data_IF_251165106332
#
_entry.id   IF_251165106332
#
_cell.length_a   1.000
_cell.length_b   1.000
_cell.length_c   1.000
_cell.angle_alpha   90.00
_cell.angle_beta   90.00
_cell.angle_gamma   90.00
#
_symmetry.space_group_name_H-M   'P 1'
#
loop_
_entity.id
_entity.type
_entity.pdbx_description
1 polymer ?
#
# COMPACT_ATOMS: atom_id res chain seq x y z
N UNK A 1 -10.30 6.65 -4.22
CA UNK A 1 -9.47 5.21 -4.90
C UNK A 1 -9.02 5.28 -6.12
N UNK A 2 -9.66 6.15 -6.90
CA UNK A 2 -9.10 6.87 -7.60
C UNK A 2 -7.40 7.35 -7.74
N UNK A 3 -7.26 8.02 -6.76
CA UNK A 3 -6.02 8.50 -6.50
C UNK A 3 -4.56 7.54 -6.41
N UNK A 4 -5.14 6.61 -6.01
CA UNK A 4 -4.55 4.68 -5.27
C UNK A 4 -4.20 4.52 -7.03
N UNK A 5 -4.96 4.20 -7.37
CA UNK A 5 -4.93 4.02 -9.16
C UNK A 5 -4.09 4.52 -9.61
N UNK A 6 -3.74 5.97 -9.93
CA UNK A 6 -3.39 6.92 -10.50
C UNK A 6 -1.58 6.67 -9.85
N UNK A 7 -1.79 6.67 -8.51
CA UNK A 7 -0.07 6.27 -8.22
C UNK A 7 0.60 4.78 -8.59
N UNK A 8 -0.13 3.96 -8.81
CA UNK A 8 -0.43 2.68 -9.28
C UNK A 8 0.51 2.78 -10.45
N UNK A 9 -0.10 3.41 -11.48
CA UNK A 9 0.17 3.75 -12.30
C UNK A 9 0.94 4.34 -12.82
N UNK A 10 1.21 5.61 -12.06
CA UNK A 10 2.85 5.99 -12.09
C UNK A 10 3.86 5.40 -12.13
N UNK A 11 3.85 4.67 -11.01
CA UNK A 11 4.88 3.04 -10.08
C UNK A 11 5.13 2.27 -11.28
N UNK A 12 3.78 1.72 -11.77
CA UNK A 12 4.04 0.82 -13.22
C UNK A 12 4.66 1.64 -14.47
N UNK A 13 5.01 3.28 -14.30
CA UNK A 13 5.38 3.88 -15.68
C UNK A 13 6.81 3.96 -15.06
N UNK A 14 7.52 4.18 -14.27
CA UNK A 14 8.84 4.27 -13.88
C UNK A 14 9.60 3.39 -14.15
N UNK A 15 10.84 3.44 -14.89
CA UNK A 15 12.27 2.95 -15.57
C UNK A 15 13.36 3.15 -14.49
N UNK A 16 14.27 2.51 -14.44
CA UNK A 16 15.50 2.71 -14.23
C UNK A 16 16.62 3.44 -15.35
N UNK A 17 16.88 4.31 -15.20
CA UNK A 17 17.75 5.10 -16.03
C UNK A 17 19.10 5.28 -15.12
N UNK A 18 18.93 5.83 -14.13
CA UNK A 18 19.81 6.30 -13.57
C UNK A 18 20.06 6.44 -11.97
N UNK A 19 20.51 7.27 -11.38
CA UNK A 19 20.32 7.37 -10.11
C UNK A 19 19.52 8.02 -9.40
N UNK A 20 19.12 8.99 -10.51
CA UNK A 20 18.07 10.14 -10.46
C UNK A 20 16.52 9.82 -10.28
N UNK A 21 16.51 8.21 -11.16
CA UNK A 21 14.87 7.41 -10.75
C UNK A 21 15.19 7.13 -9.76
N UNK A 22 15.71 6.69 -8.63
CA UNK A 22 15.33 6.36 -7.27
C UNK A 22 14.85 7.75 -6.34
N UNK A 23 15.40 8.40 -7.21
CA UNK A 23 14.58 9.92 -6.70
C UNK A 23 13.41 9.69 -6.46
N UNK A 24 13.11 9.74 -8.23
CA UNK A 24 11.30 9.86 -8.90
C UNK A 24 10.54 8.66 -8.03
N UNK A 25 11.37 7.54 -7.88
CA UNK A 25 10.83 6.74 -6.68
C UNK A 25 9.84 6.73 -5.90
N UNK A 26 11.02 7.28 -4.63
CA UNK A 26 10.42 7.68 -3.69
C UNK A 26 9.78 9.03 -3.66
N UNK A 27 9.80 10.15 -4.65
CA UNK A 27 9.04 10.65 -4.53
C UNK A 27 7.30 10.03 -4.62
N UNK A 28 7.07 9.15 -5.73
CA UNK A 28 5.68 8.27 -5.79
C UNK A 28 5.41 7.72 -4.22
N UNK A 29 6.95 7.13 -3.63
CA UNK A 29 6.21 6.35 -2.24
C UNK A 29 5.52 7.25 -1.21
N UNK A 30 6.69 8.33 -1.42
CA UNK A 30 5.66 9.84 -0.75
C UNK A 30 4.49 10.05 -0.86
N UNK A 31 3.92 10.02 -2.37
CA UNK A 31 2.57 10.63 -2.96
C UNK A 31 1.60 9.43 -2.29
N UNK A 32 2.18 8.18 -2.14
CA UNK A 32 1.80 7.05 -2.04
C UNK A 32 1.40 7.14 -0.20
N UNK A 33 2.05 7.38 0.58
CA UNK A 33 2.21 7.27 2.15
C UNK A 33 1.47 8.49 2.68
N UNK A 34 1.25 10.05 1.97
CA UNK A 34 0.68 10.89 2.22
C UNK A 34 -0.93 10.48 2.04
N UNK A 35 -1.07 9.69 0.60
CA UNK A 35 -2.78 9.76 0.56
C UNK A 35 -2.85 8.70 1.20
N UNK A 36 -2.17 7.46 1.35
CA UNK A 36 -2.32 6.17 2.44
C UNK A 36 -3.08 6.62 4.25
N UNK A 37 -2.17 7.87 4.77
CA UNK A 37 -2.58 8.54 6.06
C UNK A 37 -3.69 9.22 5.78
N UNK A 38 -3.92 10.10 4.66
CA UNK A 38 -4.81 10.85 4.83
C UNK A 38 -6.79 10.17 4.69
N UNK A 39 -6.19 9.02 3.87
CA UNK A 39 -7.25 8.29 3.95
C UNK A 39 -7.36 7.51 5.12
N UNK A 40 -6.70 6.65 6.26
CA UNK A 40 -6.97 6.42 7.30
C UNK A 40 -7.34 7.63 8.18
N UNK A 41 -7.09 8.97 8.20
CA UNK A 41 -7.48 9.82 9.19
C UNK A 41 -9.17 10.14 8.61
N UNK A 42 -9.53 10.08 7.01
CA UNK A 42 -10.86 10.19 6.85
C UNK A 42 -11.45 9.18 7.52
N UNK A 43 -11.17 7.78 7.21
CA UNK A 43 -11.81 6.86 7.90
C UNK A 43 -11.94 6.68 9.52
N UNK A 44 -11.01 7.31 9.76
CA UNK A 44 -11.54 7.62 11.59
C UNK A 44 -12.19 8.97 11.92
N UNK A 45 -12.46 9.70 11.10
CA UNK A 45 -13.62 10.59 11.15
C UNK A 45 -15.01 10.44 11.02
N UNK A 46 -15.40 9.42 9.64
CA UNK A 46 -16.48 8.85 9.06
C UNK A 46 -17.12 7.97 10.52
N UNK A 47 -16.92 6.48 9.68
CA UNK A 47 -17.61 5.47 10.62
C UNK A 47 -16.70 4.89 10.91
N UNK A 48 -15.06 4.64 11.37
CA UNK A 48 -14.01 4.10 11.68
C UNK A 48 -14.48 2.44 11.55
N UNK A 49 -14.09 2.03 10.32
CA UNK A 49 -13.61 1.01 9.64
C UNK A 49 -12.65 0.12 10.06
N UNK A 50 -12.20 -0.10 11.02
CA UNK A 50 -11.28 -1.47 11.37
C UNK A 50 -10.60 -1.46 10.70
N UNK A 51 -11.09 -2.47 9.99
CA UNK A 51 -10.33 -3.21 8.58
C UNK A 51 -9.87 -2.41 7.67
N UNK A 52 -10.39 -1.22 7.20
CA UNK A 52 -9.80 -0.53 6.63
C UNK A 52 -9.14 -0.09 6.93
N UNK A 53 -8.91 0.58 8.29
CA UNK A 53 -7.19 1.73 9.14
C UNK A 53 -6.36 0.33 9.14
N UNK A 54 -6.48 -0.41 9.43
CA UNK A 54 -5.68 -2.00 9.49
C UNK A 54 -5.33 -2.22 8.16
N UNK A 55 -5.73 -2.08 6.93
CA UNK A 55 -5.22 -2.24 5.81
C UNK A 55 -4.08 -1.01 5.23
N UNK A 56 -4.96 0.15 5.57
CA UNK A 56 -4.17 1.54 5.37
C UNK A 56 -2.81 1.63 5.90
N UNK A 57 -3.18 0.95 7.75
CA UNK A 57 -1.76 1.35 8.18
C UNK A 57 -0.84 0.53 7.43
N UNK A 58 -0.81 -0.89 7.22
CA UNK A 58 -0.30 -1.69 6.58
C UNK A 58 0.55 -1.48 5.48
N UNK A 59 -0.25 -1.17 4.59
CA UNK A 59 0.29 -0.21 3.47
C UNK A 59 1.31 0.19 3.33
N UNK A 60 1.09 1.32 4.70
CA UNK A 60 1.63 2.40 5.07
C UNK A 60 3.05 2.09 5.38
N UNK A 61 2.84 1.36 6.20
CA UNK A 61 4.46 0.56 6.99
C UNK A 61 5.26 0.11 5.71
N UNK A 62 4.62 -0.51 4.50
CA UNK A 62 5.48 -1.14 4.05
C UNK A 62 6.10 -0.10 2.47
N UNK A 63 4.86 0.70 2.28
CA UNK A 63 5.91 1.98 1.69
C UNK A 63 6.64 3.01 2.14
N UNK A 64 6.92 2.94 3.73
CA UNK A 64 7.52 3.66 4.46
C UNK A 64 9.05 2.80 4.58
N UNK A 65 8.77 1.25 4.64
CA UNK A 65 9.85 0.55 4.40
C UNK A 65 10.92 0.62 3.03
N UNK A 66 10.25 0.55 1.62
CA UNK A 66 10.79 0.58 0.43
C UNK A 66 10.94 2.09 0.36
N UNK A 67 10.75 3.21 1.16
CA UNK A 67 11.02 4.52 1.01
C UNK A 67 12.63 4.75 2.27
N UNK A 68 12.64 3.92 2.78
CA UNK A 68 13.81 3.75 3.36
C UNK A 68 15.07 2.63 3.08
N UNK A 69 14.45 1.73 2.26
CA UNK A 69 15.92 1.07 1.51
C UNK A 69 16.09 1.73 0.68
N UNK A 70 15.59 2.43 -0.37
CA UNK A 70 15.96 3.12 -1.33
C UNK A 70 16.77 4.43 -1.30
N UNK A 71 16.76 5.14 0.51
CA UNK A 71 17.37 6.05 0.68
C UNK A 71 18.92 5.56 1.46
N UNK A 72 18.43 4.20 1.99
CA UNK A 72 19.83 3.99 2.49
C UNK A 72 20.94 3.05 1.75
N UNK A 73 20.58 2.41 0.73
CA UNK A 73 21.35 1.56 -0.81
C UNK A 73 22.52 2.27 -0.91
N UNK A 74 23.62 1.75 -1.04
CA UNK A 74 24.62 2.16 -1.93
C UNK A 74 24.95 1.94 -2.71
N UNK A 75 24.89 0.64 -3.53
CA UNK A 75 24.98 -0.31 -4.48
C UNK A 75 23.80 -0.77 -5.62
N UNK A 76 23.78 -1.78 -6.19
CA UNK A 76 22.67 -2.57 -6.90
C UNK A 76 21.44 -1.84 -7.32
N UNK A 77 21.77 -0.08 -7.13
CA UNK A 77 20.84 0.40 -7.58
C UNK A 77 19.68 -0.04 -8.39
N UNK A 78 20.01 -0.76 -9.65
CA UNK A 78 19.06 -0.89 -10.16
C UNK A 78 17.89 -2.26 -9.86
N UNK A 79 18.39 -3.06 -9.08
CA UNK A 79 18.22 -4.17 -9.01
C UNK A 79 17.01 -3.71 -7.41
N UNK A 80 17.80 -3.34 -6.74
CA UNK A 80 16.68 -2.55 -5.16
C UNK A 80 15.45 -1.78 -6.16
N UNK A 81 15.75 -0.39 -6.97
CA UNK A 81 14.72 -0.11 -8.13
C UNK A 81 13.61 -0.87 -8.40
N UNK A 82 13.86 -2.17 -8.90
CA UNK A 82 13.39 -2.83 -9.86
C UNK A 82 11.96 -3.29 -8.77
N UNK A 83 12.56 -4.10 -7.62
CA UNK A 83 11.93 -4.77 -6.49
C UNK A 83 11.21 -4.02 -5.72
N UNK A 84 11.62 -2.62 -5.37
CA UNK A 84 10.68 -2.14 -4.48
C UNK A 84 9.35 -1.51 -5.62
N UNK A 85 9.80 -0.93 -6.55
CA UNK A 85 8.45 -0.78 -7.60
C UNK A 85 7.35 -1.61 -7.74
N UNK A 86 8.19 -3.20 -7.95
CA UNK A 86 7.23 -4.47 -8.25
C UNK A 86 6.62 -4.26 -6.86
N UNK A 87 6.77 -4.38 -5.88
CA UNK A 87 6.76 -4.46 -4.27
C UNK A 87 5.49 -3.65 -4.07
N UNK A 88 6.08 -2.47 -4.35
CA UNK A 88 4.67 -1.33 -4.44
C UNK A 88 3.94 -1.24 -5.28
N UNK A 89 3.84 -1.48 -6.36
CA UNK A 89 2.76 -1.88 -7.03
C UNK A 89 2.05 -3.03 -7.27
N UNK A 90 2.55 -4.16 -6.40
CA UNK A 90 1.49 -5.14 -6.10
C UNK A 90 1.07 -4.53 -4.75
N UNK A 91 1.68 -4.40 -3.45
CA UNK A 91 0.60 -4.01 -2.45
C UNK A 91 -0.18 -2.83 -2.52
N UNK A 92 -0.38 -2.22 -3.69
CA UNK A 92 -1.36 -0.92 -3.72
C UNK A 92 -2.12 -1.81 -4.58
N UNK A 93 -2.12 -2.66 -5.82
CA UNK A 93 -2.98 -3.28 -6.32
C UNK A 93 -3.81 -4.45 -5.67
N UNK A 94 -3.40 -4.73 -4.19
CA UNK A 94 -4.33 -5.90 -3.39
C UNK A 94 -4.48 -5.12 -2.40
N UNK A 95 -4.19 -4.27 -2.11
CA UNK A 95 -4.81 -2.82 -1.20
C UNK A 95 -6.08 -2.44 -2.01
N UNK A 96 -6.39 -2.10 -3.03
CA UNK A 96 -7.10 -1.73 -4.42
C UNK A 96 -8.11 -2.67 -4.16
N UNK A 97 -7.48 -3.99 -4.27
CA UNK A 97 -8.79 -5.16 -4.13
C UNK A 97 -9.57 -5.15 -3.36
N UNK A 98 -8.55 -5.33 -1.96
CA UNK A 98 -9.39 -5.43 -0.11
C UNK A 98 -10.16 -4.15 0.00
N UNK A 99 -10.02 -3.47 -0.10
CA UNK A 99 -11.02 -1.98 -0.02
C UNK A 99 -12.35 -2.19 -1.00
N UNK A 100 -12.51 -2.73 -2.14
CA UNK A 100 -13.38 -2.50 -3.11
C UNK A 100 -14.53 -3.14 -2.07
N UNK A 101 -15.90 -2.43 -2.19
CA UNK A 101 -17.04 -3.00 -1.42
C UNK A 101 -17.62 -4.17 -1.47
N UNK A 102 -17.16 -4.88 -2.55
CA UNK A 102 -17.76 -6.61 -2.75
C UNK A 102 -16.73 -7.14 -1.63
N UNK A 103 -15.35 -6.29 -1.17
CA UNK A 103 -14.95 -8.14 -0.67
C UNK A 103 -14.86 -7.35 0.67
N UNK A 104 -15.02 -6.63 1.25
CA UNK A 104 -15.26 -6.02 3.07
C UNK A 104 -16.98 -6.49 3.55
N UNK A 105 -17.32 -6.84 2.83
CA UNK A 105 -19.39 -7.86 3.11
C UNK A 105 -18.92 -9.25 3.24
N UNK A 106 -17.98 -9.91 3.15
CA UNK A 106 -17.50 -10.99 3.25
C UNK A 106 -16.60 -11.78 3.98
N UNK A 107 -15.83 -10.81 4.84
CA UNK A 107 -14.86 -11.36 5.90
C UNK A 107 -15.37 -10.91 7.22
N UNK A 108 -16.98 -10.73 7.56
CA UNK A 108 -17.61 -10.96 8.55
C UNK A 108 -17.89 -12.21 9.23
N UNK A 109 -17.96 -13.26 8.00
CA UNK A 109 -18.56 -14.57 8.26
C UNK A 109 -17.53 -15.38 7.84
N UNK A 110 -16.81 -15.60 8.77
CA UNK A 110 -15.50 -16.94 8.94
C UNK A 110 -15.26 -16.98 10.15
N UNK A 111 -15.72 -17.44 11.13
CA UNK A 111 -15.66 -17.86 12.52
C UNK A 111 -16.43 -19.08 12.90
N UNK A 112 -16.15 -20.09 12.36
CA UNK A 112 -16.63 -21.53 12.79
C UNK A 112 -16.87 -22.25 13.94
N UNK A 113 -17.81 -22.03 14.70
CA UNK A 113 -18.05 -23.18 15.90
C UNK A 113 -17.42 -23.98 16.78
N UNK A 114 -18.05 -23.65 17.99
CA UNK A 114 -18.39 -24.77 18.99
C UNK A 114 -18.85 -24.59 20.33
N UNK A 115 -20.78 -24.65 20.84
CA UNK A 115 -20.27 -25.01 22.00
C UNK A 115 -22.12 -25.38 22.29
N UNK A 116 -22.41 -26.58 21.56
CA UNK A 116 -24.01 -27.17 22.16
C UNK A 116 -23.20 -27.98 23.31
N UNK A 117 -24.31 -28.14 24.53
CA UNK A 117 -23.46 -28.62 26.00
C UNK A 117 -24.54 -28.06 26.71
N UNK A 118 -25.23 -27.37 27.11
CA UNK A 118 -26.41 -28.16 28.61
C UNK A 118 -27.59 -27.41 28.35
#
# INVERSE_FOLDING_TARGET
MRELLQIRSQLEALEYKDQSSLFELRMALMNAGTLLTSRHLANQRDEKHVMTSKLLLLAFRNVRHYYHLLETTREAHREVFSNIRELAVQDLASLYRNLRPSNVVNMIQEQPLLSAVR
#
